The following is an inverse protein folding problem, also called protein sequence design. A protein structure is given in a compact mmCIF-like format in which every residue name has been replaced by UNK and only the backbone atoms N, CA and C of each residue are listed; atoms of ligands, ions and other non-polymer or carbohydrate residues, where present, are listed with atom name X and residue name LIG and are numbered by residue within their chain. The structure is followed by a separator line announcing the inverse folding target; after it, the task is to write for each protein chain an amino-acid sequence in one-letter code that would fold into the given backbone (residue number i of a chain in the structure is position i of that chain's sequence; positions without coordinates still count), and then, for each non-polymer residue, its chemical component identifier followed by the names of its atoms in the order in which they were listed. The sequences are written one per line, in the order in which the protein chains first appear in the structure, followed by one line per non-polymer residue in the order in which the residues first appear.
data_IF_115458024419
#
_entry.id   IF_115458024419
#
_cell.length_a   1.000
_cell.length_b   1.000
_cell.length_c   1.000
_cell.angle_alpha   90.00
_cell.angle_beta   90.00
_cell.angle_gamma   90.00
#
_symmetry.space_group_name_H-M   'P 1'
#
loop_
_entity.id
_entity.type
_entity.pdbx_description
1 polymer ?
#
# COMPACT_ATOMS: atom_id res chain seq x y z
N UNK A 1 -11.83 0.03 19.92
CA UNK A 1 -11.27 0.33 18.61
C UNK A 1 -11.00 -1.07 18.18
N UNK A 2 -10.20 -1.20 16.80
CA UNK A 2 -10.13 -1.67 15.77
C UNK A 2 -8.22 -1.29 15.90
N UNK A 3 -7.32 -3.04 16.18
CA UNK A 3 -6.00 -3.09 16.09
C UNK A 3 -5.78 -3.75 14.80
N UNK A 4 -4.72 -3.57 14.19
CA UNK A 4 -4.08 -4.70 13.20
C UNK A 4 -2.82 -4.48 14.02
N UNK A 5 -1.97 -5.70 14.06
CA UNK A 5 -0.61 -6.37 14.20
C UNK A 5 -0.46 -7.03 12.88
N UNK A 6 0.56 -7.01 12.03
CA UNK A 6 0.98 -7.46 10.66
C UNK A 6 2.53 -7.79 11.32
N UNK A 7 2.87 -8.93 10.80
CA UNK A 7 4.53 -9.17 10.96
C UNK A 7 4.36 -9.72 9.44
N UNK A 8 4.80 -9.15 8.47
CA UNK A 8 3.99 -10.00 6.85
C UNK A 8 4.89 -11.21 6.67
N UNK A 9 4.73 -12.63 7.27
CA UNK A 9 5.80 -13.82 7.37
C UNK A 9 5.51 -14.47 6.01
N UNK A 10 5.58 -14.95 5.44
CA UNK A 10 5.68 -15.53 4.06
C UNK A 10 4.53 -16.27 4.01
N UNK A 11 3.24 -15.65 3.27
CA UNK A 11 1.88 -16.55 3.26
C UNK A 11 1.47 -15.94 2.20
N UNK A 12 0.94 -16.15 0.95
CA UNK A 12 -0.08 -16.25 -0.28
C UNK A 12 -1.15 -17.29 -0.24
N UNK A 13 -1.81 -16.27 -0.28
CA UNK A 13 -2.14 -14.80 -0.85
C UNK A 13 -2.17 -14.53 0.67
N UNK A 14 -1.75 -13.41 1.08
CA UNK A 14 -1.54 -12.65 2.39
C UNK A 14 -3.05 -12.44 2.82
N UNK A 15 -3.00 -12.93 4.37
CA UNK A 15 -4.65 -12.97 4.86
C UNK A 15 -5.39 -11.30 4.65
N UNK A 16 -6.46 -11.69 5.34
CA UNK A 16 -7.52 -10.24 5.25
C UNK A 16 -6.69 -9.78 6.58
N UNK A 17 -6.89 -8.15 6.69
CA UNK A 17 -7.42 -7.95 5.85
C UNK A 17 -6.60 -6.86 4.07
N UNK A 18 -5.59 -7.25 3.86
CA UNK A 18 -4.80 -7.02 3.08
C UNK A 18 -5.11 -7.32 1.71
N UNK A 19 -5.15 -6.27 0.85
CA UNK A 19 -5.09 -6.29 -0.29
C UNK A 19 -3.88 -6.23 -1.24
N UNK A 20 -3.76 -6.25 -2.40
CA UNK A 20 -2.81 -6.06 -3.25
C UNK A 20 -3.12 -5.71 -4.60
N UNK A 21 -2.59 -4.10 -5.09
CA UNK A 21 -2.69 -3.78 -6.18
C UNK A 21 -1.03 -3.89 -6.77
N UNK A 22 -1.65 -4.41 -7.96
CA UNK A 22 -0.12 -4.98 -8.93
C UNK A 22 -0.12 -4.78 -10.28
N UNK A 23 0.48 -3.50 -10.37
CA UNK A 23 0.44 -3.21 -11.78
C UNK A 23 2.07 -3.14 -13.06
N UNK A 24 1.57 -3.31 -13.80
CA UNK A 24 2.74 -3.47 -14.44
C UNK A 24 3.90 -4.51 -14.08
N UNK A 25 5.56 -3.71 -13.65
CA UNK A 25 5.96 -5.24 -13.63
C UNK A 25 6.20 -4.49 -11.55
N UNK A 26 5.30 -4.43 -11.41
CA UNK A 26 5.04 -4.35 -9.96
C UNK A 26 5.50 -5.57 -9.16
N UNK A 27 5.89 -6.19 -8.26
CA UNK A 27 5.48 -7.57 -7.22
C UNK A 27 5.52 -7.25 -5.84
N UNK A 28 5.37 -8.27 -5.12
CA UNK A 28 5.61 -8.71 -3.66
C UNK A 28 6.52 -9.90 -3.77
N UNK A 29 7.45 -9.35 -2.66
CA UNK A 29 8.25 -10.34 -2.59
C UNK A 29 8.70 -10.34 -0.80
N UNK A 30 8.64 -11.48 -0.94
CA UNK A 30 8.41 -12.38 1.07
C UNK A 30 10.07 -12.19 1.45
N UNK A 31 10.58 -11.61 2.15
CA UNK A 31 12.12 -11.73 2.81
C UNK A 31 12.01 -12.15 4.58
N UNK A 32 12.37 -13.67 4.99
CA UNK A 32 11.84 -13.64 6.36
C UNK A 32 10.67 -12.94 6.75
N UNK A 33 10.89 -12.45 7.63
CA UNK A 33 9.79 -11.18 8.40
C UNK A 33 9.52 -9.61 8.19
N UNK A 34 9.87 -10.05 6.32
CA UNK A 34 9.38 -8.53 5.77
C UNK A 34 8.74 -9.31 3.96
N UNK A 35 8.10 -8.16 4.13
CA UNK A 35 7.42 -7.85 2.55
C UNK A 35 8.22 -6.72 1.90
N UNK A 36 8.59 -7.26 0.44
CA UNK A 36 9.63 -5.85 0.03
C UNK A 36 7.92 -5.44 -1.41
N UNK A 37 8.09 -4.56 -1.15
CA UNK A 37 7.01 -4.15 -2.64
C UNK A 37 8.14 -3.38 -3.84
N UNK A 38 8.39 -4.26 -4.66
CA UNK A 38 9.10 -4.47 -5.56
C UNK A 38 8.71 -3.81 -6.99
N UNK A 39 9.27 -2.86 -8.02
CA UNK A 39 9.08 -2.27 -8.95
C UNK A 39 10.25 -2.39 -10.37
N UNK A 40 11.04 -3.88 -10.05
CA UNK A 40 12.33 -4.13 -11.11
C UNK A 40 11.76 -4.08 -12.36
N UNK A 41 12.37 -3.34 -13.02
CA UNK A 41 12.10 -3.39 -14.87
C UNK A 41 11.07 -2.23 -15.25
N UNK A 42 10.65 -1.53 -14.07
CA UNK A 42 9.68 -0.45 -14.47
C UNK A 42 10.47 0.79 -15.68
N UNK A 43 9.32 0.94 -16.38
CA UNK A 43 10.17 1.92 -17.50
C UNK A 43 9.42 3.08 -17.71
N UNK A 44 9.76 4.26 -18.11
CA UNK A 44 9.32 5.55 -18.41
C UNK A 44 7.74 5.15 -19.21
N UNK A 45 7.79 4.32 -20.46
CA UNK A 45 6.77 4.46 -20.55
C UNK A 45 5.26 3.44 -20.56
N UNK A 46 5.48 2.84 -19.15
CA UNK A 46 4.34 1.61 -18.20
C UNK A 46 4.63 2.22 -17.26
N UNK A 47 2.86 2.46 -16.36
CA UNK A 47 2.86 2.52 -15.00
C UNK A 47 3.04 1.18 -14.76
N UNK A 48 3.78 1.55 -13.30
CA UNK A 48 3.83 0.39 -12.76
C UNK A 48 3.67 0.87 -11.20
N UNK A 49 3.11 -0.37 -9.97
CA UNK A 49 2.68 -0.13 -9.07
C UNK A 49 2.94 -1.55 -8.45
N UNK A 50 3.77 -1.43 -7.40
CA UNK A 50 3.15 -2.48 -6.38
C UNK A 50 2.78 -1.97 -4.97
N UNK A 51 1.41 -1.90 -4.35
CA UNK A 51 1.10 -1.58 -3.82
C UNK A 51 0.41 -2.97 -2.39
N UNK A 52 -0.32 -2.37 -1.43
CA UNK A 52 -0.46 -3.10 -0.43
C UNK A 52 -1.60 -2.14 0.38
N UNK A 53 -3.23 -2.42 0.68
CA UNK A 53 -4.00 -1.64 1.27
C UNK A 53 -4.74 -2.60 2.13
N UNK A 54 -5.95 -1.95 2.92
CA UNK A 54 -7.19 -3.13 3.33
C UNK A 54 -8.47 -2.51 3.20
N UNK A 55 -8.71 -1.90 1.78
CA UNK A 55 -10.21 -1.20 1.57
C UNK A 55 -10.55 -1.48 0.04
N UNK A 56 -9.89 -1.81 -0.97
CA UNK A 56 -10.21 -2.30 -2.32
C UNK A 56 -11.27 -3.20 -2.07
N UNK A 57 -12.13 -3.76 -1.08
CA UNK A 57 -13.22 -4.31 -1.66
C UNK A 57 -15.05 -3.28 -0.27
N UNK A 58 -14.37 -2.27 -0.10
CA UNK A 58 -15.35 -1.66 1.01
C UNK A 58 -15.57 -0.61 0.47
N UNK A 59 -17.07 0.05 0.93
CA UNK A 59 -17.61 1.05 1.06
C UNK A 59 -16.66 1.94 1.59
N UNK A 60 -16.58 3.31 1.18
CA UNK A 60 -15.44 4.30 2.22
C UNK A 60 -16.28 4.43 3.82
N UNK A 61 -17.83 4.41 3.49
CA UNK A 61 -18.06 4.35 5.46
C UNK A 61 -17.51 2.80 5.82
N UNK A 62 -16.99 2.02 5.64
CA UNK A 62 -16.32 0.94 5.83
C UNK A 62 -15.43 1.26 6.52
N UNK A 63 -14.42 1.90 5.76
CA UNK A 63 -12.33 2.00 6.22
C UNK A 63 -12.60 1.71 7.33
N UNK A 64 -11.85 1.06 7.78
CA UNK A 64 -11.55 0.37 8.93
C UNK A 64 -11.08 1.16 9.76
N UNK A 65 -10.28 2.24 9.75
CA UNK A 65 -9.40 3.67 10.14
C UNK A 65 -10.22 4.66 10.43
N UNK A 66 -10.67 5.33 11.75
CA UNK A 66 -10.94 6.33 11.74
C UNK A 66 -10.53 6.91 12.99
N UNK A 67 -10.19 8.79 13.05
CA UNK A 67 -9.23 9.08 14.40
C UNK A 67 -10.53 9.12 15.51
N UNK A 68 -9.98 9.14 16.62
CA UNK A 68 -8.19 9.01 16.94
C UNK A 68 -7.92 7.92 16.40
N UNK A 69 -6.60 7.60 15.67
CA UNK A 69 -6.09 7.02 15.89
C UNK A 69 -4.64 6.48 15.65
N UNK A 70 -3.58 5.40 15.40
CA UNK A 70 -1.93 5.74 15.96
C UNK A 70 -2.19 4.67 14.74
N UNK A 71 -0.80 4.73 14.12
CA UNK A 71 0.27 3.66 13.32
C UNK A 71 1.61 3.80 13.57
N UNK A 72 1.89 2.59 13.68
CA UNK A 72 3.64 2.31 13.96
C UNK A 72 3.82 1.16 12.68
N UNK A 73 4.65 2.11 12.23
CA UNK A 73 5.32 1.10 11.13
C UNK A 73 6.77 1.46 10.92
N UNK A 74 7.00 -0.07 10.75
CA UNK A 74 8.90 0.02 10.37
C UNK A 74 9.05 -0.39 9.09
N UNK A 75 9.32 0.72 8.15
CA UNK A 75 10.04 0.51 6.50
C UNK A 75 11.05 0.54 6.76
N UNK A 76 12.07 1.02 5.31
CA UNK A 76 13.03 1.06 4.82
C UNK A 76 13.02 1.06 3.43
N UNK A 77 13.84 1.76 3.09
CA UNK A 77 13.91 1.80 1.56
C UNK A 77 15.28 1.02 1.40
N UNK A 78 15.02 0.01 -0.10
CA UNK A 78 16.17 -1.03 -0.17
C UNK A 78 17.35 -0.35 -0.82
N UNK A 79 17.35 1.42 -1.68
CA UNK A 79 18.35 1.42 -1.79
C UNK A 79 18.69 3.20 -1.28
N UNK A 80 20.20 3.36 -1.40
CA UNK A 80 20.70 4.62 -1.41
C UNK A 80 19.62 5.97 -1.54
N UNK A 81 19.67 6.97 -1.05
CA UNK A 81 18.97 8.27 -0.88
C UNK A 81 19.89 8.78 -2.88
N UNK A 82 18.84 8.83 -3.37
CA UNK A 82 19.04 9.34 -4.76
C UNK A 82 19.02 8.20 -5.52
N UNK A 83 18.68 7.17 -5.46
CA UNK A 83 18.70 6.00 -6.53
C UNK A 83 17.39 5.41 -6.70
N UNK A 84 16.24 5.39 -5.91
CA UNK A 84 14.96 5.05 -5.88
C UNK A 84 14.53 6.32 -7.24
N UNK A 85 13.65 6.01 -7.93
CA UNK A 85 12.91 6.37 -9.03
C UNK A 85 11.87 6.50 -8.41
N UNK A 86 10.47 7.41 -9.27
CA UNK A 86 9.29 7.32 -8.54
C UNK A 86 9.47 7.73 -7.30
N UNK A 87 7.76 7.41 -6.72
CA UNK A 87 7.36 7.59 -5.54
C UNK A 87 7.19 6.47 -4.76
N UNK A 88 7.50 6.53 -3.02
CA UNK A 88 7.01 5.41 -2.35
C UNK A 88 7.50 6.23 -1.15
N UNK A 89 6.14 5.77 -0.33
CA UNK A 89 5.40 5.85 0.81
C UNK A 89 4.42 4.86 1.51
N UNK A 90 3.80 5.70 2.66
CA UNK A 90 2.67 4.90 2.90
C UNK A 90 1.86 5.97 4.28
N UNK A 91 0.80 5.41 4.27
CA UNK A 91 -0.30 6.47 5.39
C UNK A 91 -1.26 6.01 4.96
N UNK A 92 -2.65 7.44 5.44
CA UNK A 92 -4.38 6.65 5.23
C UNK A 92 -4.47 7.53 3.98
N UNK A 93 -5.34 6.66 3.32
CA UNK A 93 -5.38 7.38 2.07
C UNK A 93 -6.87 6.93 1.54
N UNK A 94 -7.97 8.21 0.90
CA UNK A 94 -9.42 7.42 1.07
C UNK A 94 -9.50 6.97 -0.17
N UNK A 95 -8.71 6.70 -1.12
CA UNK A 95 -8.96 6.43 -2.82
C UNK A 95 -9.85 7.01 -3.42
N UNK A 96 -9.70 9.00 -3.36
CA UNK A 96 -10.96 9.42 -3.88
C UNK A 96 -11.13 9.35 -5.37
N UNK A 97 -10.47 8.79 -6.05
CA UNK A 97 -10.04 8.91 -7.90
C UNK A 97 -9.89 7.56 -8.16
N UNK A 98 -10.98 6.58 -7.42
CA UNK A 98 -11.08 4.85 -7.95
C UNK A 98 -9.82 4.11 -8.36
N UNK A 99 -8.72 4.42 -7.74
CA UNK A 99 -7.22 4.28 -8.38
C UNK A 99 -7.18 2.51 -7.96
N UNK A 100 -8.07 2.03 -6.99
CA UNK A 100 -7.54 0.53 -6.38
C UNK A 100 -9.21 -0.24 -7.00
N UNK A 101 -9.99 0.43 -7.50
CA UNK A 101 -11.32 -0.17 -7.51
C UNK A 101 -12.35 0.76 -7.36
N UNK A 102 -13.80 0.46 -8.16
CA UNK A 102 -15.14 1.10 -8.40
C UNK A 102 -15.60 1.69 -7.43
N UNK A 103 -15.13 3.17 -7.50
CA UNK A 103 -15.87 4.23 -6.07
C UNK A 103 -16.31 5.33 -6.27
N UNK A 104 -17.38 5.54 -6.20
CA UNK A 104 -17.93 7.05 -6.16
C UNK A 104 -16.93 7.93 -6.16
N UNK A 105 -16.44 9.39 -7.06
CA UNK A 105 -15.31 10.19 -6.27
C UNK A 105 -15.74 11.07 -4.98
N UNK A 106 -14.77 11.13 -4.42
CA UNK A 106 -14.41 12.17 -3.09
C UNK A 106 -13.54 13.53 -3.28
N UNK A 107 -13.25 13.89 -2.17
CA UNK A 107 -12.26 15.16 -1.76
C UNK A 107 -10.61 14.05 -1.27
N UNK A 108 -10.29 14.35 -1.86
CA UNK A 108 -8.57 13.49 -1.48
C UNK A 108 -8.67 13.99 0.09
N UNK A 109 -8.66 12.91 0.99
CA UNK A 109 -8.27 12.79 2.40
C UNK A 109 -6.95 12.21 2.56
N UNK A 110 -5.96 12.51 2.81
CA UNK A 110 -4.78 12.23 2.96
C UNK A 110 -3.66 12.43 4.15
N UNK A 111 -2.87 11.15 4.70
CA UNK A 111 -2.02 11.61 5.60
C UNK A 111 -0.67 10.66 5.03
N UNK A 112 -0.03 11.26 4.36
CA UNK A 112 1.06 9.93 3.76
C UNK A 112 2.81 10.72 3.97
N UNK A 113 3.40 9.38 4.01
CA UNK A 113 4.81 9.71 4.52
C UNK A 113 6.00 9.05 3.51
N UNK A 114 7.44 10.20 2.95
CA UNK A 114 7.68 9.52 2.20
C UNK A 114 9.25 9.32 2.44
#
# INVERSE_FOLDING_TARGET
MKTLLETFLPKTPLPPPWHTFIKGSGSLQFGGETLRLVTIGATATQYTDAQLDDYQTLARRDFLWRPPVQMTVRARFSHAAGELKGTAGFGFWNDPFMMTGWRWPALPRVIWFF
#
